data_IF_471495069193
#
_entry.id   IF_471495069193
#
_cell.length_a   1.000
_cell.length_b   1.000
_cell.length_c   1.000
_cell.angle_alpha   90.00
_cell.angle_beta   90.00
_cell.angle_gamma   90.00
#
_symmetry.space_group_name_H-M   'P 1'
#
loop_
_entity.id
_entity.type
_entity.pdbx_description
1 polymer ?
#
# COMPACT_ATOMS: atom_id res chain seq x y z
N UNK A 1 8.84 1.94 -12.35
CA UNK A 1 8.08 0.83 -13.23
C UNK A 1 7.51 0.08 -12.21
N UNK A 2 6.39 -0.56 -12.86
CA UNK A 2 4.72 -0.77 -12.12
C UNK A 2 5.57 -1.93 -12.09
N UNK A 3 4.94 -3.23 -11.30
CA UNK A 3 4.71 -4.47 -11.49
C UNK A 3 4.18 -5.41 -12.40
N UNK A 4 4.82 -6.28 -12.65
CA UNK A 4 4.12 -7.31 -14.12
C UNK A 4 2.05 -7.37 -13.34
N UNK A 5 1.69 -7.45 -14.36
CA UNK A 5 0.45 -7.85 -14.05
C UNK A 5 -0.50 -6.46 -12.94
N UNK A 6 0.25 -5.49 -13.18
CA UNK A 6 -0.43 -4.47 -12.26
C UNK A 6 -2.13 -3.92 -13.27
N UNK A 7 -2.18 -4.04 -14.49
CA UNK A 7 -3.39 -3.84 -14.74
C UNK A 7 -4.28 -4.71 -14.54
N UNK A 8 -4.17 -5.85 -14.20
CA UNK A 8 -5.28 -6.82 -14.00
C UNK A 8 -5.50 -6.45 -12.91
N UNK A 9 -4.88 -6.71 -11.70
CA UNK A 9 -4.59 -6.38 -10.53
C UNK A 9 -5.98 -4.87 -10.06
N UNK A 10 -5.76 -3.56 -11.04
CA UNK A 10 -6.61 -2.69 -10.97
C UNK A 10 -7.83 -3.27 -11.80
N UNK A 11 -7.79 -3.91 -12.67
CA UNK A 11 -9.22 -3.84 -13.33
C UNK A 11 -9.74 -4.75 -12.11
N UNK A 12 -9.16 -5.61 -11.88
CA UNK A 12 -10.50 -6.96 -10.58
C UNK A 12 -10.76 -5.62 -9.51
N UNK A 13 -10.04 -4.73 -8.92
CA UNK A 13 -10.18 -3.47 -8.00
C UNK A 13 -11.21 -2.89 -8.22
N UNK A 14 -11.73 -2.61 -9.69
CA UNK A 14 -13.22 -1.85 -10.01
C UNK A 14 -13.99 -2.44 -9.46
N UNK A 15 -14.22 -3.49 -8.85
CA UNK A 15 -15.43 -4.25 -8.63
C UNK A 15 -16.02 -3.53 -6.94
N UNK A 16 -15.48 -1.60 -6.55
CA UNK A 16 -16.30 -1.49 -5.79
C UNK A 16 -15.06 -1.75 -4.53
N UNK A 17 -13.96 -2.13 -4.69
CA UNK A 17 -12.62 -2.66 -3.59
C UNK A 17 -12.16 -1.28 -3.28
N UNK A 18 -12.24 -1.08 -1.77
CA UNK A 18 -11.39 0.34 -1.51
C UNK A 18 -9.84 -0.26 -1.55
N UNK A 19 -8.87 0.94 -2.54
CA UNK A 19 -7.58 0.48 -2.47
C UNK A 19 -6.84 1.62 -1.65
N UNK A 20 -6.45 1.27 -0.38
CA UNK A 20 -5.37 2.29 0.53
C UNK A 20 -4.16 2.19 -0.40
N UNK A 21 -3.24 2.89 -0.40
CA UNK A 21 -1.81 3.24 -0.93
C UNK A 21 -1.59 4.00 0.30
N UNK A 22 -0.26 3.04 0.79
CA UNK A 22 0.82 3.91 1.94
C UNK A 22 2.00 3.74 1.53
N UNK A 23 2.66 5.25 1.45
CA UNK A 23 3.58 5.39 0.72
C UNK A 23 3.98 6.07 1.70
N UNK A 24 5.73 5.56 2.27
CA UNK A 24 6.66 6.83 2.47
C UNK A 24 7.76 7.61 1.83
N UNK A 25 7.40 7.54 -0.10
CA UNK A 25 7.37 7.97 -1.16
C UNK A 25 7.35 9.51 -0.84
N UNK A 26 7.03 10.25 -2.29
CA UNK A 26 6.63 11.69 -2.33
C UNK A 26 5.43 11.06 -3.18
N UNK A 27 3.88 11.80 -2.67
CA UNK A 27 2.87 11.47 -2.93
C UNK A 27 2.63 12.02 -4.32
N UNK A 28 3.12 13.44 -4.83
CA UNK A 28 2.37 13.56 -5.73
C UNK A 28 3.39 13.02 -7.02
N UNK A 29 4.76 12.27 -7.43
CA UNK A 29 4.97 11.96 -7.80
C UNK A 29 4.63 10.29 -7.97
N UNK A 30 3.43 9.79 -7.00
CA UNK A 30 3.12 8.51 -7.07
C UNK A 30 1.74 8.75 -7.81
N UNK A 31 1.02 10.07 -7.55
CA UNK A 31 -0.23 9.79 -8.16
C UNK A 31 -0.56 10.52 -9.47
N UNK A 32 0.86 11.24 -9.97
CA UNK A 32 1.13 11.55 -11.61
C UNK A 32 1.86 9.48 -12.14
N UNK A 33 2.44 8.82 -11.56
CA UNK A 33 2.47 7.42 -11.86
C UNK A 33 1.71 6.89 -12.05
N UNK A 34 0.55 6.90 -10.89
CA UNK A 34 -1.00 6.49 -10.96
C UNK A 34 -1.84 6.44 -12.34
N UNK A 35 -2.02 8.23 -12.43
CA UNK A 35 -2.56 8.73 -13.31
C UNK A 35 -2.11 7.89 -14.56
N UNK A 36 -0.61 8.30 -15.14
CA UNK A 36 -0.07 8.18 -16.11
C UNK A 36 -0.58 6.28 -16.44
N UNK A 37 -0.41 5.93 -15.74
CA UNK A 37 -0.80 4.41 -15.80
C UNK A 37 -2.88 4.09 -15.80
N UNK A 38 -3.46 4.81 -15.82
CA UNK A 38 -4.81 5.02 -15.82
C UNK A 38 -5.51 4.21 -14.66
N UNK A 39 -4.63 5.06 -13.44
CA UNK A 39 -5.46 3.89 -12.36
C UNK A 39 -6.12 4.72 -11.54
N UNK A 40 -6.09 6.16 -11.57
CA UNK A 40 -6.24 7.44 -10.29
C UNK A 40 -7.23 7.35 -9.72
N UNK A 41 -8.81 7.28 -10.15
CA UNK A 41 -9.69 7.19 -9.97
C UNK A 41 -10.68 6.53 -8.47
N UNK A 42 -9.72 5.41 -8.18
CA UNK A 42 -9.93 4.41 -7.50
C UNK A 42 -9.22 4.12 -5.72
N UNK A 43 -8.10 4.92 -5.79
CA UNK A 43 -6.59 4.50 -4.87
C UNK A 43 -7.22 5.96 -3.74
N UNK A 44 -7.56 5.52 -2.29
CA UNK A 44 -6.97 6.24 -1.55
C UNK A 44 -5.25 6.47 -1.50
N UNK A 45 -4.73 8.06 -1.37
CA UNK A 45 -3.14 7.87 -1.07
C UNK A 45 -2.67 8.44 -0.11
N UNK A 46 -2.38 7.92 1.06
CA UNK A 46 -1.43 8.31 2.07
C UNK A 46 0.04 8.68 1.68
N UNK A 47 0.49 9.85 1.59
CA UNK A 47 2.20 9.75 1.29
C UNK A 47 2.58 11.07 1.90
N UNK A 48 4.25 11.64 1.82
CA UNK A 48 4.67 12.91 1.71
C UNK A 48 4.36 13.69 0.86
N UNK A 49 3.31 14.60 0.73
CA UNK A 49 3.22 15.47 -0.31
C UNK A 49 3.41 16.11 -0.16
N UNK A 50 4.15 17.16 -1.38
CA UNK A 50 4.94 18.27 -1.70
C UNK A 50 4.16 19.44 -1.06
N UNK A 51 5.57 20.13 -0.44
CA UNK A 51 4.54 21.89 -0.26
C UNK A 51 5.16 23.07 -1.63
N UNK A 52 4.12 23.80 -1.98
CA UNK A 52 4.46 24.23 -3.04
C UNK A 52 4.31 26.05 -2.31
N UNK A 53 5.48 26.97 -2.84
CA UNK A 53 4.79 28.20 -2.41
C UNK A 53 3.90 28.62 -3.85
N UNK A 54 3.39 29.75 -3.63
CA UNK A 54 2.50 30.92 -4.70
C UNK A 54 3.51 30.68 -5.95
N UNK A 55 4.88 30.73 -5.96
CA UNK A 55 5.77 30.91 -7.15
C UNK A 55 5.50 28.82 -7.45
N UNK A 56 5.30 28.57 -7.40
CA UNK A 56 5.12 26.76 -7.65
C UNK A 56 6.61 26.52 -7.50
N UNK A 57 7.03 26.68 -6.35
CA UNK A 57 8.49 26.19 -6.04
C UNK A 57 8.35 25.06 -4.96
N UNK A 58 8.99 24.50 -4.77
CA UNK A 58 9.09 22.99 -3.80
C UNK A 58 9.47 23.48 -2.50
N UNK A 59 9.17 23.98 -1.62
CA UNK A 59 9.32 24.81 0.07
C UNK A 59 9.74 23.28 0.85
N UNK A 60 9.11 22.12 0.89
CA UNK A 60 8.93 21.06 1.80
C UNK A 60 7.90 20.18 1.47
N UNK A 61 7.31 19.70 2.34
CA UNK A 61 6.24 18.53 2.62
C UNK A 61 5.14 19.00 3.20
N UNK A 62 4.00 18.42 3.36
CA UNK A 62 2.97 18.67 3.96
C UNK A 62 2.90 17.55 4.77
N UNK A 63 2.05 17.83 6.13
CA UNK A 63 1.87 17.26 7.24
C UNK A 63 3.22 17.10 7.95
N UNK A 64 3.07 15.84 8.45
CA UNK A 64 3.74 14.90 9.30
C UNK A 64 4.51 13.77 8.39
N UNK A 65 5.58 13.50 8.30
CA UNK A 65 7.13 12.70 7.53
C UNK A 65 6.26 11.28 7.92
N UNK A 66 6.04 10.89 7.03
CA UNK A 66 6.22 9.23 6.39
C UNK A 66 7.37 8.83 6.45
N UNK A 67 8.06 7.77 7.22
CA UNK A 67 9.06 6.73 6.72
C UNK A 67 8.83 5.67 6.89
N UNK A 68 9.76 4.90 6.66
CA UNK A 68 9.43 3.61 6.66
C UNK A 68 9.30 2.37 8.05
N UNK A 69 9.02 3.43 9.00
CA UNK A 69 9.16 2.67 10.49
C UNK A 69 8.36 3.50 11.16
N UNK A 70 7.20 4.09 10.50
CA UNK A 70 6.36 5.07 11.13
C UNK A 70 5.03 5.20 10.70
N UNK A 71 4.41 4.19 9.87
CA UNK A 71 3.60 3.77 8.96
C UNK A 71 2.16 3.22 10.04
N UNK A 72 2.51 2.78 11.21
CA UNK A 72 1.29 2.63 12.22
C UNK A 72 1.08 3.76 12.84
N UNK A 73 2.05 5.19 12.57
CA UNK A 73 1.03 6.29 13.49
C UNK A 73 0.17 7.03 11.91
N UNK A 74 0.89 6.92 10.99
CA UNK A 74 0.02 7.18 9.54
C UNK A 74 -1.71 6.75 9.93
N UNK A 75 -1.89 5.60 10.04
CA UNK A 75 -2.77 4.31 10.27
C UNK A 75 -3.84 4.99 11.08
N UNK A 76 -3.55 4.99 12.11
CA UNK A 76 -3.83 5.70 13.34
C UNK A 76 -4.45 7.33 13.27
N UNK A 77 -3.91 8.06 12.16
CA UNK A 77 -4.74 9.01 11.68
C UNK A 77 -5.77 8.90 10.99
N UNK A 78 -5.54 7.91 9.95
CA UNK A 78 -6.99 7.75 9.02
C UNK A 78 -8.32 7.38 9.58
N UNK A 79 -8.29 7.47 10.80
CA UNK A 79 -9.79 7.00 11.45
C UNK A 79 -10.84 6.97 11.04
N UNK A 80 -10.74 8.65 10.34
CA UNK A 80 -11.90 8.83 9.51
C UNK A 80 -12.56 7.62 8.39
N UNK A 81 -11.39 7.71 7.28
CA UNK A 81 -11.21 6.39 6.56
C UNK A 81 -12.15 5.23 6.35
N UNK A 82 -11.06 4.95 7.41
CA UNK A 82 -11.13 3.46 8.13
C UNK A 82 -12.28 3.25 8.68
N UNK A 83 -13.26 4.21 9.35
CA UNK A 83 -14.25 4.11 10.19
C UNK A 83 -15.50 4.25 8.88
N UNK A 84 -15.22 4.62 7.75
CA UNK A 84 -16.59 4.57 6.53
C UNK A 84 -16.16 2.97 6.24
N UNK A 85 -14.78 2.29 6.26
CA UNK A 85 -14.75 1.13 5.79
C UNK A 85 -14.79 -0.20 6.79
N UNK A 86 -15.49 -0.08 8.16
CA UNK A 86 -16.11 -0.56 8.82
C UNK A 86 -16.41 -2.40 8.99
N UNK A 87 -17.61 -2.30 7.32
CA UNK A 87 -17.74 -3.62 6.96
C UNK A 87 -16.81 -4.26 5.95
N UNK A 88 -15.40 -3.69 5.56
CA UNK A 88 -14.83 -4.08 4.69
C UNK A 88 -13.89 -5.18 6.44
N UNK A 89 -14.31 -6.09 6.66
CA UNK A 89 -13.67 -6.61 7.57
C UNK A 89 -12.66 -7.52 6.78
N UNK A 90 -12.21 -7.76 5.45
CA UNK A 90 -11.23 -9.04 5.29
C UNK A 90 -9.96 -8.09 4.56
N UNK A 91 -9.12 -8.00 4.48
CA UNK A 91 -7.52 -7.41 4.26
C UNK A 91 -7.03 -8.00 3.50
N UNK A 92 -5.99 -7.57 2.38
CA UNK A 92 -5.26 -8.00 2.05
C UNK A 92 -4.15 -6.97 1.74
N UNK A 93 -3.07 -6.93 2.13
CA UNK A 93 -1.90 -6.29 3.15
C UNK A 93 -0.64 -6.59 1.91
N UNK A 94 -0.49 -5.83 1.04
CA UNK A 94 1.07 -5.97 0.09
C UNK A 94 2.00 -4.89 0.75
N UNK A 95 3.30 -5.45 0.87
CA UNK A 95 4.39 -4.65 1.17
C UNK A 95 5.86 -5.55 1.02
N UNK A 96 6.45 -4.33 1.44
CA UNK A 96 7.99 -4.60 0.96
C UNK A 96 9.00 -4.86 1.41
N UNK A 97 8.29 -4.22 2.98
CA UNK A 97 9.49 -3.67 4.36
C UNK A 97 8.59 -4.32 5.64
N UNK A 98 9.20 -4.42 6.58
CA UNK A 98 9.06 -4.86 8.02
C UNK A 98 7.67 -4.02 8.61
N UNK A 99 7.67 -2.50 7.95
CA UNK A 99 7.04 -1.57 8.28
C UNK A 99 5.70 -1.31 7.55
N UNK A 100 5.68 -1.40 6.33
CA UNK A 100 4.04 -2.29 6.01
C UNK A 100 3.64 -3.32 6.72
N UNK A 101 4.07 -4.14 7.58
CA UNK A 101 3.12 -5.03 8.15
C UNK A 101 2.14 -4.20 9.04
N UNK A 102 2.47 -3.29 9.79
CA UNK A 102 1.73 -2.17 10.12
C UNK A 102 0.58 -1.15 9.49
N UNK A 103 0.71 -1.16 8.04
CA UNK A 103 -0.48 -0.43 7.46
C UNK A 103 -1.90 -0.75 7.78
N UNK A 104 -2.04 -1.52 8.18
CA UNK A 104 -3.30 -1.77 8.54
C UNK A 104 -3.60 -1.80 10.61
N UNK A 105 -2.92 -1.48 11.34
CA UNK A 105 -2.91 -1.48 12.79
C UNK A 105 -3.85 -0.38 13.00
N UNK A 106 -4.84 0.98 12.10
CA UNK A 106 -5.74 1.34 12.59
C UNK A 106 -7.02 1.00 12.11
N UNK A 107 -6.68 -0.26 10.94
CA UNK A 107 -8.22 -0.82 10.85
C UNK A 107 -9.26 -1.38 11.77
N UNK A 108 -10.07 -0.81 12.04
CA UNK A 108 -11.28 -0.87 13.14
C UNK A 108 -11.95 -2.08 13.36
N UNK A 109 -12.14 -2.94 12.43
CA UNK A 109 -12.38 -4.52 12.39
C UNK A 109 -11.96 -5.06 11.47
N UNK A 110 -11.47 -6.32 11.81
CA UNK A 110 -10.50 -6.94 11.51
C UNK A 110 -10.79 -8.55 11.64
N UNK A 111 -11.70 -8.93 10.71
CA UNK A 111 -11.83 -10.70 10.58
C UNK A 111 -10.94 -11.61 10.29
N UNK A 112 -10.10 -11.15 8.76
CA UNK A 112 -9.49 -11.79 8.20
C UNK A 112 -8.47 -11.44 7.65
N UNK A 113 -6.70 -11.26 8.01
CA UNK A 113 -5.71 -10.27 7.00
C UNK A 113 -4.91 -11.76 6.14
N UNK A 114 -4.65 -11.37 5.22
CA UNK A 114 -3.80 -11.77 4.61
C UNK A 114 -2.39 -10.84 4.03
N UNK A 115 -1.12 -10.95 4.99
CA UNK A 115 0.12 -10.45 4.66
C UNK A 115 0.98 -11.10 3.70
N UNK A 116 0.97 -10.23 2.10
CA UNK A 116 2.35 -10.18 1.16
C UNK A 116 3.57 -9.59 1.38
N UNK A 117 4.61 -10.15 2.02
CA UNK A 117 5.15 -9.87 1.72
C UNK A 117 6.42 -9.71 0.34
N UNK A 118 7.00 -9.16 0.12
CA UNK A 118 7.90 -8.08 -1.32
C UNK A 118 9.27 -8.24 -1.04
N UNK A 119 9.99 -9.07 0.03
CA UNK A 119 11.20 -8.92 0.16
C UNK A 119 12.25 -8.09 -0.37
N UNK A 120 12.49 -6.76 -0.32
CA UNK A 120 13.89 -5.65 -1.27
C UNK A 120 14.61 -6.20 -0.78
N UNK A 121 16.01 -6.09 -1.60
CA UNK A 121 17.70 -5.64 -0.80
C UNK A 121 18.24 -7.11 -0.30
N UNK A 122 18.49 -7.23 1.02
CA UNK A 122 19.12 -8.59 1.46
C UNK A 122 18.08 -9.81 2.12
N UNK A 123 17.69 -9.76 0.64
CA UNK A 123 16.85 -11.19 1.06
C UNK A 123 17.15 -12.28 1.93
N UNK A 124 18.67 -12.38 1.69
CA UNK A 124 19.14 -14.15 1.68
C UNK A 124 19.03 -13.85 3.44
N UNK A 125 19.89 -12.89 4.30
CA UNK A 125 19.51 -12.02 5.53
C UNK A 125 18.49 -11.92 6.38
N UNK A 126 17.02 -11.56 5.47
CA UNK A 126 15.72 -10.90 5.88
C UNK A 126 14.88 -12.02 5.95
N UNK A 127 14.91 -13.08 4.79
CA UNK A 127 14.26 -14.02 4.90
C UNK A 127 13.50 -14.49 5.41
N UNK A 128 13.95 -15.23 6.89
CA UNK A 128 13.65 -15.42 7.91
C UNK A 128 12.86 -14.92 8.81
N UNK A 129 13.13 -13.23 8.61
CA UNK A 129 12.23 -12.00 9.27
C UNK A 129 10.82 -11.77 8.94
N UNK A 130 10.90 -12.14 7.09
CA UNK A 130 10.09 -12.32 6.34
C UNK A 130 9.26 -12.99 6.64
N UNK A 131 9.36 -14.52 6.69
CA UNK A 131 8.87 -15.57 6.89
C UNK A 131 8.17 -15.55 8.31
N UNK A 132 8.51 -15.18 9.41
CA UNK A 132 7.91 -15.10 10.82
C UNK A 132 6.97 -13.75 10.78
N UNK A 133 6.76 -12.65 9.94
CA UNK A 133 5.97 -11.78 10.23
C UNK A 133 5.30 -11.76 8.53
N UNK A 134 4.74 -12.59 7.75
CA UNK A 134 4.37 -12.33 6.30
C UNK A 134 3.35 -13.21 6.16
N UNK A 135 2.36 -13.94 5.59
CA UNK A 135 1.75 -14.98 5.76
C UNK A 135 2.45 -15.86 4.32
N UNK A 136 2.68 -14.65 3.05
CA UNK A 136 2.92 -15.10 2.17
C UNK A 136 4.38 -14.11 1.41
N UNK A 137 5.61 -14.92 1.45
CA UNK A 137 6.80 -14.21 1.13
C UNK A 137 7.32 -14.31 -0.44
N UNK A 138 7.22 -13.47 -1.27
CA UNK A 138 7.43 -13.41 -2.55
C UNK A 138 9.21 -12.87 -2.81
N UNK A 139 10.01 -13.94 -3.44
CA UNK A 139 11.57 -13.64 -2.93
C UNK A 139 11.98 -13.07 -4.52
N UNK A 140 12.37 -12.39 -5.08
CA UNK A 140 12.69 -11.68 -6.29
C UNK A 140 11.50 -11.48 -7.39
N UNK A 141 10.46 -11.61 -6.86
CA UNK A 141 9.06 -11.35 -7.43
C UNK A 141 8.86 -10.08 -8.16
N UNK A 142 9.26 -9.81 -9.78
CA UNK A 142 8.65 -8.68 -9.52
C UNK A 142 7.14 -8.77 -10.50
N UNK A 143 6.11 -9.52 -10.20
CA UNK A 143 4.86 -9.47 -10.89
C UNK A 143 3.60 -9.64 -9.36
N UNK A 144 2.78 -9.43 -10.01
CA UNK A 144 1.30 -9.27 -8.93
C UNK A 144 0.42 -10.71 -9.31
N UNK A 145 1.15 -11.79 -9.94
CA UNK A 145 0.01 -12.25 -10.27
C UNK A 145 -0.24 -13.43 -8.94
N UNK A 146 0.56 -13.59 -7.94
CA UNK A 146 -0.31 -14.20 -6.66
C UNK A 146 -1.12 -13.22 -5.91
N UNK A 147 -1.15 -11.92 -5.91
CA UNK A 147 -2.33 -11.57 -5.44
C UNK A 147 -3.38 -11.67 -6.45
N UNK A 148 -3.26 -11.37 -7.44
CA UNK A 148 -3.93 -11.60 -8.80
C UNK A 148 -4.64 -13.02 -9.10
N UNK A 149 -4.72 -13.69 -8.32
CA UNK A 149 -4.60 -15.48 -8.50
C UNK A 149 -5.67 -15.53 -7.23
N UNK A 150 -5.55 -14.79 -6.38
CA UNK A 150 -6.22 -14.30 -4.59
C UNK A 150 -7.45 -13.77 -5.09
N UNK A 151 -7.51 -12.74 -5.91
CA UNK A 151 -8.54 -11.70 -6.08
C UNK A 151 -9.64 -12.45 -7.61
N UNK A 152 -8.68 -13.18 -7.91
CA UNK A 152 -9.82 -14.06 -8.92
C UNK A 152 -10.51 -15.13 -8.25
N UNK A 153 -10.07 -15.70 -7.26
CA UNK A 153 -10.59 -16.74 -6.53
C UNK A 153 -11.92 -15.87 -5.42
N UNK A 154 -11.66 -14.79 -4.75
CA UNK A 154 -12.55 -14.30 -3.98
C UNK A 154 -13.78 -13.26 -4.50
N UNK A 155 -13.32 -12.78 -5.67
CA UNK A 155 -14.17 -11.85 -6.71
C UNK A 155 -15.23 -12.82 -7.55
#
# INVERSE_FOLDING_TARGET
>A
MLKEGYEDLFVKLQHSIPVFIFSAGIGDILEEVIHQAGLSSKCQVVSNFMDFDESVVLRGLKGELIHVFNKHDGTLKNTDYFSQLKDNSNIILLGDSRGDLKMADGVVNVEHILKIGYPNGRVDELLKKYMDSSDIVLVKDESLEVANSILQKIL
#
